data_IF_792977789277
#
_entry.id   IF_792977789277
#
_cell.length_a   1.000
_cell.length_b   1.000
_cell.length_c   1.000
_cell.angle_alpha   90.00
_cell.angle_beta   90.00
_cell.angle_gamma   90.00
#
_symmetry.space_group_name_H-M   'P 1'
#
loop_
_entity.id
_entity.type
_entity.pdbx_description
1 polymer ?
#
# COMPACT_ATOMS: atom_id res chain seq x y z
N UNK A 1 -36.65 11.66 -68.26
CA UNK A 1 -35.57 10.72 -68.60
C UNK A 1 -34.77 10.39 -67.96
N UNK A 2 -34.37 10.89 -66.68
CA UNK A 2 -33.64 9.56 -65.55
C UNK A 2 -32.64 9.24 -65.29
N UNK A 3 -31.67 9.19 -64.75
CA UNK A 3 -31.14 8.50 -64.13
C UNK A 3 -30.00 9.11 -63.09
N UNK A 4 -30.72 9.63 -62.01
CA UNK A 4 -30.52 9.55 -60.30
C UNK A 4 -28.94 9.12 -60.20
N UNK A 5 -28.00 9.40 -60.09
CA UNK A 5 -26.63 9.05 -59.28
C UNK A 5 -26.91 9.15 -57.62
N UNK A 6 -27.36 7.62 -56.55
CA UNK A 6 -27.91 7.65 -55.08
C UNK A 6 -26.17 7.41 -55.07
N UNK A 7 -25.40 8.41 -54.16
CA UNK A 7 -24.26 7.92 -53.22
C UNK A 7 -25.35 7.03 -52.21
N UNK A 8 -24.56 5.47 -51.81
CA UNK A 8 -25.31 5.11 -50.80
C UNK A 8 -24.20 5.77 -49.58
N UNK A 9 -24.80 6.37 -48.49
CA UNK A 9 -24.61 6.40 -47.44
C UNK A 9 -24.60 4.96 -46.64
N UNK A 10 -23.85 4.16 -46.29
CA UNK A 10 -23.74 2.89 -45.37
C UNK A 10 -24.01 3.62 -43.96
N UNK A 11 -24.90 3.60 -43.43
CA UNK A 11 -24.99 3.67 -41.92
C UNK A 11 -24.57 2.62 -41.33
N UNK A 12 -23.65 2.59 -40.51
CA UNK A 12 -23.19 1.85 -40.01
C UNK A 12 -23.30 1.81 -38.14
N UNK A 13 -24.44 1.65 -37.88
CA UNK A 13 -24.98 1.46 -36.71
C UNK A 13 -24.60 0.00 -36.33
N UNK A 14 -23.80 0.15 -35.16
CA UNK A 14 -23.38 -0.94 -34.59
C UNK A 14 -23.15 -0.86 -33.52
N UNK A 15 -24.34 -0.86 -32.85
CA UNK A 15 -24.15 -0.44 -31.38
C UNK A 15 -23.41 -2.10 -30.58
N UNK A 16 -23.09 -1.89 -29.56
CA UNK A 16 -22.48 -2.55 -28.25
C UNK A 16 -21.28 -2.12 -27.37
N UNK A 17 -21.34 -1.58 -26.56
CA UNK A 17 -21.08 -1.75 -24.99
C UNK A 17 -20.03 -2.50 -24.47
N UNK A 18 -19.06 -2.01 -23.66
CA UNK A 18 -18.61 -2.55 -22.46
C UNK A 18 -17.06 -2.68 -22.91
N UNK A 19 -16.24 -2.21 -22.21
CA UNK A 19 -15.15 -1.93 -22.23
C UNK A 19 -14.19 -1.15 -21.55
N UNK A 20 -14.85 -0.10 -21.25
CA UNK A 20 -13.76 0.71 -20.16
C UNK A 20 -14.72 0.65 -18.25
N UNK A 21 -15.22 -0.30 -18.09
CA UNK A 21 -16.06 -0.01 -16.79
C UNK A 21 -15.14 -1.50 -15.56
N UNK A 22 -14.22 -2.14 -16.11
CA UNK A 22 -13.35 -2.85 -15.79
C UNK A 22 -11.90 -2.38 -14.72
N UNK A 23 -11.61 -1.42 -15.13
CA UNK A 23 -11.01 -0.50 -14.13
C UNK A 23 -11.76 0.33 -12.96
N UNK A 24 -12.94 0.72 -13.36
CA UNK A 24 -13.61 1.37 -11.81
C UNK A 24 -14.48 0.38 -11.24
N UNK A 25 -14.74 -0.80 -11.97
CA UNK A 25 -15.44 -1.94 -11.72
C UNK A 25 -14.83 -2.24 -9.99
N UNK A 26 -13.74 -3.09 -10.09
CA UNK A 26 -12.95 -3.19 -8.63
C UNK A 26 -12.28 -2.05 -8.10
N UNK A 27 -12.58 -1.03 -8.10
CA UNK A 27 -12.45 0.31 -7.80
C UNK A 27 -13.53 0.76 -7.05
N UNK A 28 -14.78 0.89 -7.66
CA UNK A 28 -16.31 0.56 -6.16
C UNK A 28 -16.52 -0.03 -5.80
N UNK A 29 -15.64 -1.72 -5.55
CA UNK A 29 -16.38 -2.31 -4.28
C UNK A 29 -15.46 -2.39 -3.29
N UNK A 30 -14.07 -1.79 -3.52
CA UNK A 30 -13.15 -1.17 -2.42
C UNK A 30 -13.32 0.20 -1.73
N UNK A 31 -13.80 0.96 -2.66
CA UNK A 31 -14.17 2.41 -2.53
C UNK A 31 -15.81 2.59 -1.93
N UNK A 32 -16.53 1.68 -2.11
CA UNK A 32 -18.20 1.66 -1.75
C UNK A 32 -18.82 1.60 -0.47
N UNK A 33 -17.48 0.98 0.19
CA UNK A 33 -17.83 1.29 1.99
C UNK A 33 -17.09 2.16 2.38
N UNK A 34 -17.94 3.36 2.78
CA UNK A 34 -17.04 4.64 3.10
C UNK A 34 -16.73 4.17 4.71
N UNK A 35 -17.32 2.95 5.27
CA UNK A 35 -16.48 2.13 7.03
C UNK A 35 -15.74 0.82 6.77
N UNK A 36 -15.39 0.45 5.69
CA UNK A 36 -14.89 -0.53 4.71
C UNK A 36 -15.26 -1.98 5.93
N UNK A 37 -16.60 -1.83 6.69
CA UNK A 37 -16.83 -2.29 7.30
C UNK A 37 -17.83 -4.18 6.90
N UNK A 38 -17.44 -3.93 5.18
CA UNK A 38 -18.31 -5.07 4.66
C UNK A 38 -16.62 -5.98 4.21
N UNK A 39 -16.29 -5.47 3.50
CA UNK A 39 -14.73 -5.93 3.48
C UNK A 39 -14.29 -6.66 5.04
N UNK A 40 -14.47 -5.75 6.01
CA UNK A 40 -13.94 -6.10 7.29
C UNK A 40 -15.24 -7.23 7.73
N UNK A 41 -16.46 -7.59 7.41
CA UNK A 41 -16.93 -8.54 7.70
C UNK A 41 -16.96 -9.88 7.09
N UNK A 42 -16.73 -9.72 5.90
CA UNK A 42 -15.81 -11.07 4.96
C UNK A 42 -14.77 -11.49 5.33
N UNK A 43 -13.79 -10.47 6.28
CA UNK A 43 -12.14 -10.94 6.42
C UNK A 43 -12.40 -10.85 8.00
N UNK A 44 -13.35 -10.45 8.98
CA UNK A 44 -13.15 -10.63 10.45
C UNK A 44 -13.81 -11.78 10.67
N UNK A 45 -14.71 -13.06 9.53
CA UNK A 45 -14.96 -14.53 9.47
C UNK A 45 -14.24 -15.46 10.62
N UNK A 46 -14.52 -15.23 11.84
CA UNK A 46 -13.23 -15.88 12.53
C UNK A 46 -12.55 -17.29 12.00
N UNK A 47 -11.55 -17.06 11.42
CA UNK A 47 -9.92 -17.69 11.33
C UNK A 47 -8.76 -17.59 11.84
N UNK A 48 -9.25 -17.82 13.14
CA UNK A 48 -7.88 -17.59 13.71
C UNK A 48 -7.13 -18.72 13.73
N UNK A 49 -6.79 -18.79 12.09
CA UNK A 49 -5.64 -19.36 11.87
C UNK A 49 -4.48 -18.75 12.28
N UNK A 50 -3.49 -19.19 13.92
CA UNK A 50 -2.51 -18.90 14.67
C UNK A 50 -1.40 -18.72 13.43
N UNK A 51 -0.63 -17.49 13.21
CA UNK A 51 0.00 -16.90 12.05
C UNK A 51 1.61 -17.63 12.95
N UNK A 52 1.59 -18.91 12.06
CA UNK A 52 2.58 -19.76 12.16
C UNK A 52 4.28 -19.23 12.10
N UNK A 53 4.37 -17.55 11.64
CA UNK A 53 5.60 -16.94 11.33
C UNK A 53 5.36 -15.58 11.84
N UNK A 54 6.24 -15.81 12.90
CA UNK A 54 6.49 -14.75 13.89
C UNK A 54 8.14 -13.84 13.97
N UNK A 55 8.34 -12.82 13.97
CA UNK A 55 9.49 -12.17 14.64
C UNK A 55 9.41 -12.20 15.85
N UNK A 56 9.91 -12.56 17.01
CA UNK A 56 9.84 -12.61 17.97
C UNK A 56 11.04 -11.17 18.74
N UNK A 57 10.18 -10.19 19.31
CA UNK A 57 11.36 -9.25 20.13
C UNK A 57 12.08 -8.58 19.49
N UNK A 58 11.01 -7.26 18.42
CA UNK A 58 11.97 -6.36 17.94
C UNK A 58 11.92 -5.00 18.33
N UNK A 59 13.73 -4.68 18.20
CA UNK A 59 14.39 -3.44 19.14
C UNK A 59 13.67 -2.39 18.65
N UNK A 60 13.37 -1.68 19.22
CA UNK A 60 12.82 0.26 19.25
C UNK A 60 14.23 1.13 18.83
N UNK A 61 13.77 1.54 17.67
CA UNK A 61 14.62 2.56 16.64
C UNK A 61 15.27 3.81 17.42
N UNK A 62 16.31 4.07 17.60
CA UNK A 62 16.84 5.18 18.68
C UNK A 62 16.42 6.64 17.70
N UNK A 63 15.41 6.81 17.72
CA UNK A 63 14.28 8.07 16.86
C UNK A 63 13.64 8.37 18.42
N UNK A 64 13.01 9.90 18.25
CA UNK A 64 12.26 10.45 19.40
C UNK A 64 10.30 9.57 18.81
N UNK A 65 10.76 9.26 17.75
CA UNK A 65 9.20 8.00 17.27
C UNK A 65 9.42 6.85 17.58
N UNK A 66 10.43 6.10 17.96
CA UNK A 66 10.36 4.62 17.87
C UNK A 66 10.94 4.19 16.17
N UNK A 67 9.99 2.79 16.11
CA UNK A 67 9.98 2.17 14.96
C UNK A 67 11.33 1.54 14.67
N UNK A 68 11.32 0.72 13.15
CA UNK A 68 12.09 -0.51 12.61
C UNK A 68 13.41 0.00 13.37
N UNK A 69 13.96 -0.89 14.00
CA UNK A 69 15.67 -0.48 14.35
C UNK A 69 16.42 -1.35 12.83
N UNK A 70 17.42 -1.07 12.42
CA UNK A 70 18.53 -1.05 11.35
C UNK A 70 18.64 -2.85 11.73
N UNK A 71 18.86 -3.07 12.78
CA UNK A 71 18.80 -4.68 12.89
C UNK A 71 17.62 -5.52 12.64
N UNK A 72 16.58 -4.79 12.69
CA UNK A 72 15.37 -6.20 12.81
C UNK A 72 15.21 -5.43 11.05
N UNK A 73 14.99 -4.28 10.71
CA UNK A 73 15.82 -3.99 9.47
C UNK A 73 15.92 -5.55 8.74
N UNK A 74 17.78 -5.45 8.68
CA UNK A 74 18.06 -6.73 8.15
C UNK A 74 17.88 -7.63 8.31
N UNK A 75 17.11 -8.49 9.65
CA UNK A 75 16.44 -9.53 9.72
C UNK A 75 15.40 -9.45 8.54
N UNK A 76 14.42 -8.04 8.11
CA UNK A 76 13.05 -8.27 7.66
C UNK A 76 13.67 -8.62 5.97
N UNK A 77 14.98 -7.85 5.68
CA UNK A 77 15.47 -7.84 4.20
C UNK A 77 16.10 -9.25 4.38
N UNK A 78 16.17 -10.06 4.89
CA UNK A 78 16.98 -11.63 5.18
C UNK A 78 15.88 -12.65 4.67
N UNK A 79 14.85 -12.19 5.17
CA UNK A 79 13.29 -12.90 4.96
C UNK A 79 13.07 -13.97 3.71
N UNK A 80 12.91 -14.89 3.09
CA UNK A 80 12.29 -15.42 2.00
C UNK A 80 11.09 -15.94 2.41
N UNK A 81 9.97 -15.18 1.40
CA UNK A 81 8.58 -16.16 1.52
C UNK A 81 8.76 -16.99 1.05
N UNK A 82 7.97 -18.10 1.88
CA UNK A 82 7.57 -19.84 1.33
C UNK A 82 6.25 -19.99 0.58
N UNK A 83 6.32 -20.18 -1.00
CA UNK A 83 4.90 -20.18 -1.72
C UNK A 83 3.72 -21.44 -1.03
N UNK A 84 2.32 -20.86 -0.33
CA UNK A 84 1.87 -21.39 0.09
C UNK A 84 1.70 -20.66 1.48
N UNK A 85 2.78 -20.07 1.89
CA UNK A 85 2.63 -18.90 3.10
C UNK A 85 1.73 -17.97 3.00
N UNK A 86 1.12 -17.18 4.05
CA UNK A 86 0.46 -16.10 4.21
C UNK A 86 1.14 -15.20 3.79
N UNK A 87 0.65 -14.17 3.16
CA UNK A 87 1.55 -12.73 2.78
C UNK A 87 2.32 -11.68 3.57
N UNK A 88 1.72 -12.14 5.01
CA UNK A 88 2.37 -10.89 6.12
C UNK A 88 2.93 -12.15 6.71
N UNK A 89 3.39 -11.78 8.08
CA UNK A 89 3.95 -11.78 9.26
C UNK A 89 4.01 -11.22 10.23
N UNK A 90 3.66 -11.61 11.68
CA UNK A 90 3.61 -10.52 13.11
C UNK A 90 5.03 -10.42 13.27
N UNK A 91 5.33 -9.21 13.18
CA UNK A 91 6.66 -8.32 14.16
C UNK A 91 6.65 -7.72 15.74
N UNK A 92 7.28 -8.52 16.83
CA UNK A 92 7.07 -8.09 18.28
C UNK A 92 5.76 -8.35 18.71
N UNK A 93 5.27 -9.56 18.03
CA UNK A 93 4.23 -10.10 19.07
C UNK A 93 2.55 -9.08 18.77
N UNK A 94 3.11 -8.79 17.48
CA UNK A 94 1.54 -7.41 16.65
C UNK A 94 1.71 -6.40 17.46
N UNK A 95 2.72 -6.11 18.31
CA UNK A 95 3.08 -4.75 19.12
C UNK A 95 4.28 -4.12 17.94
N UNK A 96 3.58 -2.61 17.70
CA UNK A 96 4.71 -1.45 17.76
C UNK A 96 5.51 -1.09 17.93
N UNK A 97 6.47 -0.96 17.84
CA UNK A 97 7.64 -0.08 18.60
C UNK A 97 7.59 1.56 18.84
N UNK A 98 6.90 2.04 18.33
CA UNK A 98 6.84 3.72 18.30
C UNK A 98 6.21 3.98 19.43
N UNK A 99 6.78 5.25 19.81
CA UNK A 99 6.74 5.98 20.73
C UNK A 99 5.03 6.49 20.54
N UNK A 100 3.97 5.87 21.17
CA UNK A 100 3.02 7.09 21.33
C UNK A 100 2.81 7.90 22.10
N UNK A 101 3.68 8.52 23.00
CA UNK A 101 4.11 9.68 23.61
C UNK A 101 4.52 11.00 22.29
N UNK A 102 5.29 10.12 21.28
CA UNK A 102 5.85 11.30 20.17
C UNK A 102 5.02 12.13 19.83
N UNK A 103 3.30 12.01 19.84
CA UNK A 103 2.58 12.53 19.09
C UNK A 103 2.38 14.01 19.22
N UNK A 104 2.46 14.97 18.44
CA UNK A 104 2.46 15.97 18.37
C UNK A 104 1.82 17.17 18.04
N UNK A 105 2.25 16.90 16.23
CA UNK A 105 1.63 17.60 15.46
C UNK A 105 1.47 16.86 14.26
N UNK A 106 0.26 17.20 13.73
CA UNK A 106 0.01 16.56 12.59
C UNK A 106 0.55 16.96 11.15
N UNK A 107 1.36 15.83 10.84
CA UNK A 107 2.63 15.49 9.87
C UNK A 107 2.81 14.23 9.52
N UNK A 108 3.37 14.36 8.08
CA UNK A 108 4.47 12.94 8.00
C UNK A 108 5.36 13.79 7.50
N UNK A 109 6.44 12.65 8.61
CA UNK A 109 7.88 13.33 7.91
C UNK A 109 8.34 12.05 6.85
N UNK A 110 8.65 12.51 5.90
CA UNK A 110 9.49 11.25 4.70
C UNK A 110 10.74 11.57 4.94
N UNK A 111 11.20 10.59 4.40
CA UNK A 111 12.69 9.65 4.92
C UNK A 111 13.21 10.17 3.18
N UNK A 112 14.24 10.49 3.42
CA UNK A 112 15.10 11.03 1.67
C UNK A 112 15.23 9.91 0.89
N UNK A 113 15.08 9.53 -0.43
CA UNK A 113 15.48 8.55 -1.05
C UNK A 113 17.45 8.24 -0.74
N UNK A 114 17.45 6.56 -1.05
CA UNK A 114 18.73 6.34 -0.83
C UNK A 114 19.69 6.56 -2.27
N UNK A 115 20.74 6.58 -2.15
CA UNK A 115 22.05 6.46 -3.08
C UNK A 115 21.33 5.60 -4.52
N UNK A 116 20.53 4.95 -4.45
CA UNK A 116 19.68 4.44 -5.55
C UNK A 116 18.62 4.76 -6.04
N UNK A 117 17.90 5.73 -5.45
CA UNK A 117 16.75 6.84 -5.27
C UNK A 117 15.27 5.49 -4.80
N UNK A 118 16.02 4.66 -4.11
CA UNK A 118 14.73 4.01 -3.11
C UNK A 118 14.00 4.72 -2.28
N UNK A 119 12.57 4.61 -1.85
CA UNK A 119 12.48 4.51 -0.12
C UNK A 119 13.81 3.98 0.74
N UNK A 120 14.09 4.97 1.72
CA UNK A 120 15.50 4.52 1.87
C UNK A 120 15.25 3.51 3.70
N UNK A 121 14.15 4.67 4.54
CA UNK A 121 14.09 4.41 5.94
C UNK A 121 12.62 4.94 6.23
N UNK A 122 11.72 5.15 7.27
CA UNK A 122 10.59 5.09 7.16
C UNK A 122 10.07 6.01 7.01
N UNK A 123 9.10 6.14 6.34
CA UNK A 123 7.85 7.33 6.74
C UNK A 123 7.42 6.96 8.02
N UNK A 124 6.97 8.26 8.48
CA UNK A 124 5.86 8.13 10.10
C UNK A 124 5.32 9.35 9.68
N UNK A 125 3.62 8.98 9.66
CA UNK A 125 2.58 9.80 9.60
C UNK A 125 2.17 10.31 11.31
N UNK A 126 1.92 11.40 11.35
CA UNK A 126 1.15 11.58 12.55
C UNK A 126 -0.45 11.77 11.85
N UNK A 127 -1.34 11.27 11.89
CA UNK A 127 -2.54 11.34 11.90
C UNK A 127 -3.74 11.58 12.84
N UNK A 128 -4.57 12.10 12.37
CA UNK A 128 -5.80 12.15 12.83
C UNK A 128 -7.24 12.39 12.02
N UNK A 129 -8.19 12.28 11.88
CA UNK A 129 -9.88 12.03 11.52
C UNK A 129 -9.59 12.81 10.46
N UNK A 130 -9.30 14.31 10.19
CA UNK A 130 -9.14 14.95 8.86
C UNK A 130 -8.01 14.99 7.65
N UNK A 131 -7.17 13.34 8.37
CA UNK A 131 -6.65 12.69 7.07
C UNK A 131 -6.97 11.84 6.43
N UNK A 132 -8.02 11.59 7.09
CA UNK A 132 -9.22 10.53 6.46
C UNK A 132 -9.69 11.19 4.54
N UNK A 133 -8.94 10.49 3.51
CA UNK A 133 -9.48 11.11 2.53
C UNK A 133 -10.76 10.84 1.33
N UNK A 134 -11.10 11.32 0.78
CA UNK A 134 -11.86 11.38 -0.62
C UNK A 134 -11.48 10.89 -1.74
N UNK A 135 -11.58 9.29 -1.52
CA UNK A 135 -11.16 8.40 -2.94
C UNK A 135 -11.34 9.44 -4.21
N UNK A 136 -12.59 10.12 -4.12
CA UNK A 136 -13.11 11.14 -5.35
C UNK A 136 -12.08 12.19 -5.85
N UNK A 137 -11.13 12.13 -5.13
CA UNK A 137 -9.90 13.32 -4.82
C UNK A 137 -8.53 12.64 -5.64
N UNK A 138 -8.51 11.36 -5.99
CA UNK A 138 -7.59 10.84 -6.57
C UNK A 138 -7.41 10.99 -8.09
N UNK A 139 -6.08 11.12 -8.19
CA UNK A 139 -5.50 11.50 -9.51
C UNK A 139 -4.92 10.27 -9.51
N UNK A 140 -4.74 10.44 -11.39
CA UNK A 140 -3.45 9.33 -12.11
C UNK A 140 -2.65 9.51 -11.89
N UNK A 141 -1.49 8.53 -11.18
CA UNK A 141 -0.51 8.57 -10.66
C UNK A 141 1.46 8.59 -12.00
N UNK A 142 1.81 9.18 -11.17
CA UNK A 142 2.65 9.24 -12.97
C UNK A 142 4.21 8.74 -12.09
N UNK A 143 4.70 9.03 -11.13
CA UNK A 143 6.55 8.12 -10.42
C UNK A 143 6.24 6.87 -11.07
N UNK A 144 7.60 6.57 -11.21
CA UNK A 144 7.87 5.09 -11.47
C UNK A 144 8.80 5.16 -10.44
N UNK A 145 8.37 4.33 -9.24
CA UNK A 145 9.76 4.04 -8.53
C UNK A 145 10.76 2.91 -9.10
N UNK A 146 12.14 2.84 -7.82
CA UNK A 146 13.34 1.90 -8.62
C UNK A 146 12.18 0.57 -8.99
N UNK A 147 13.08 -0.32 -9.97
CA UNK A 147 12.15 -1.54 -10.30
C UNK A 147 11.16 -1.56 -10.99
N UNK A 148 10.20 -0.45 -11.44
CA UNK A 148 9.30 0.01 -12.19
C UNK A 148 9.10 -0.65 -13.54
N UNK A 149 8.49 -1.66 -13.71
CA UNK A 149 8.19 -1.91 -15.00
C UNK A 149 6.47 -1.57 -15.52
N UNK A 150 6.21 -2.10 -16.80
CA UNK A 150 4.52 -2.23 -17.37
C UNK A 150 3.91 -2.94 -16.35
N UNK A 151 2.70 -2.01 -15.94
CA UNK A 151 2.20 -2.98 -14.48
C UNK A 151 0.83 -3.59 -14.72
N UNK A 152 1.26 -4.05 -16.21
CA UNK A 152 0.46 -5.56 -16.59
C UNK A 152 1.13 -6.70 -17.49
N UNK A 153 0.88 -7.64 -17.05
CA UNK A 153 0.89 -8.88 -17.95
C UNK A 153 0.44 -10.01 -18.47
N UNK A 154 0.10 -10.14 -19.44
CA UNK A 154 -1.20 -11.11 -19.82
C UNK A 154 -2.22 -10.65 -19.43
N UNK A 155 -3.05 -9.33 -19.42
CA UNK A 155 -4.32 -8.61 -18.56
C UNK A 155 -4.28 -8.56 -16.94
N UNK A 156 -3.22 -9.13 -16.48
CA UNK A 156 -2.94 -9.45 -14.79
C UNK A 156 -2.50 -8.46 -14.56
N UNK A 157 -2.98 -7.56 -13.65
CA UNK A 157 -1.93 -6.56 -13.13
C UNK A 157 -1.33 -6.69 -12.01
N UNK A 158 -0.24 -6.42 -12.33
CA UNK A 158 1.19 -7.15 -11.54
C UNK A 158 1.83 -6.00 -10.55
N UNK A 159 1.80 -4.49 -10.98
CA UNK A 159 2.53 -3.52 -9.93
C UNK A 159 1.70 -2.41 -9.58
N UNK A 160 1.74 -1.69 -8.52
CA UNK A 160 1.34 -0.37 -8.65
C UNK A 160 2.59 0.33 -7.90
N UNK A 161 2.29 1.58 -7.83
CA UNK A 161 2.85 2.42 -6.94
C UNK A 161 2.32 2.67 -5.17
N UNK A 162 3.32 1.67 -4.88
CA UNK A 162 2.53 1.13 -3.20
C UNK A 162 2.76 2.43 -2.42
N UNK A 163 2.22 3.21 -1.84
CA UNK A 163 2.38 4.14 -0.85
C UNK A 163 2.30 3.72 0.45
N UNK A 164 3.81 4.48 0.97
CA UNK A 164 4.11 4.37 2.50
C UNK A 164 2.97 4.30 3.00
N UNK A 165 2.86 5.64 3.20
CA UNK A 165 1.75 6.35 3.64
C UNK A 165 0.79 6.32 2.99
N UNK A 166 -0.71 5.59 3.03
CA UNK A 166 -1.56 5.21 2.01
C UNK A 166 -2.42 6.85 1.75
N UNK A 167 -2.73 7.27 0.65
CA UNK A 167 -3.61 8.23 0.19
C UNK A 167 -4.62 8.42 1.13
N UNK A 168 -5.33 7.52 1.42
CA UNK A 168 -6.46 7.13 2.15
C UNK A 168 -6.55 7.62 3.22
N UNK A 169 -5.28 7.94 3.95
CA UNK A 169 -4.78 8.65 5.30
C UNK A 169 -3.99 9.67 5.69
N UNK A 170 -3.90 10.26 3.91
CA UNK A 170 -2.82 11.88 3.86
C UNK A 170 -3.52 12.38 3.68
N UNK A 171 -4.91 12.88 3.67
CA UNK A 171 -5.73 14.26 3.57
C UNK A 171 -5.26 15.50 3.95
N UNK A 172 -5.00 16.02 3.10
CA UNK A 172 -4.44 17.62 3.94
C UNK A 172 -2.32 17.69 4.02
N UNK A 173 -1.97 16.64 3.79
CA UNK A 173 -0.67 16.25 4.20
C UNK A 173 0.44 16.77 2.48
N UNK A 174 0.45 17.64 2.65
CA UNK A 174 1.67 17.98 1.04
C UNK A 174 2.91 17.40 0.75
N UNK A 175 3.57 17.44 -0.41
CA UNK A 175 4.43 16.60 -0.24
C UNK A 175 5.80 16.96 0.53
N UNK A 176 5.53 17.88 1.52
CA UNK A 176 6.97 18.59 2.17
C UNK A 176 6.70 17.68 3.46
N UNK A 177 5.42 16.78 3.59
CA UNK A 177 4.79 16.31 4.85
C UNK A 177 4.35 17.63 6.11
N UNK A 178 4.07 19.13 5.55
CA UNK A 178 3.01 19.44 6.23
C UNK A 178 1.43 18.90 6.60
N UNK A 179 0.96 19.64 7.37
CA UNK A 179 -1.12 19.75 7.04
C UNK A 179 -1.40 21.21 6.31
N UNK A 180 -1.86 20.90 5.41
CA UNK A 180 -1.99 21.98 5.03
C UNK A 180 -3.55 21.54 4.71
N UNK A 181 -5.27 22.20 5.58
CA UNK A 181 -6.29 22.12 5.17
C UNK A 181 -6.86 22.78 3.97
N UNK A 182 -6.06 23.33 2.93
CA UNK A 182 -6.18 23.51 1.83
C UNK A 182 -6.00 22.24 0.21
N UNK A 183 -5.37 21.38 0.85
CA UNK A 183 -4.95 20.31 0.12
C UNK A 183 -5.31 18.93 0.53
N UNK A 184 -6.85 19.01 0.14
CA UNK A 184 -8.22 18.03 0.29
C UNK A 184 -7.57 16.45 -0.46
N UNK A 185 -6.68 16.73 -1.54
CA UNK A 185 -6.08 15.50 -1.86
C UNK A 185 -5.51 14.79 -0.70
N UNK A 186 -4.66 15.12 -0.13
CA UNK A 186 -2.70 14.55 0.58
C UNK A 186 -2.32 14.66 -1.06
N UNK A 187 -1.19 13.51 -0.17
CA UNK A 187 0.08 12.99 -1.23
C UNK A 187 0.04 12.05 -2.06
N UNK A 188 0.17 12.10 -3.26
CA UNK A 188 -0.16 11.23 -4.35
C UNK A 188 0.95 10.74 -5.07
N UNK A 189 1.84 11.57 -4.84
CA UNK A 189 2.79 11.39 -6.03
C UNK A 189 4.15 11.40 -5.95
N UNK A 190 4.48 11.82 -4.30
CA UNK A 190 5.21 12.30 -3.53
C UNK A 190 6.87 10.84 -3.97
N UNK A 191 7.98 11.16 -4.61
CA UNK A 191 8.73 10.30 -4.76
C UNK A 191 9.45 9.36 -3.26
N UNK A 192 9.35 9.96 -2.64
CA UNK A 192 9.70 9.75 -0.72
C UNK A 192 8.76 8.85 -0.59
N UNK A 193 7.52 8.31 -0.93
CA UNK A 193 6.54 7.76 -0.60
C UNK A 193 6.46 6.72 -1.23
N UNK A 194 6.49 6.25 -2.54
CA UNK A 194 6.54 5.46 -3.03
C UNK A 194 7.37 4.53 -4.02
N UNK A 195 6.94 3.38 -3.85
CA UNK A 195 7.84 1.90 -4.28
C UNK A 195 7.27 0.90 -5.33
N UNK A 196 8.13 0.13 -5.97
CA UNK A 196 7.22 -0.27 -6.07
C UNK A 196 6.71 -1.91 -5.48
N UNK A 197 5.60 -2.18 -5.33
CA UNK A 197 5.02 -3.12 -5.31
C UNK A 197 4.25 -3.93 -5.84
N UNK A 198 3.66 -5.13 -5.58
CA UNK A 198 3.02 -5.80 -6.38
C UNK A 198 1.46 -5.52 -6.23
N UNK A 199 0.53 -5.71 -7.12
CA UNK A 199 -0.33 -5.72 -7.37
C UNK A 199 -1.79 -6.41 -5.82
N UNK A 200 -1.05 -7.27 -6.07
CA UNK A 200 -1.88 -8.67 -4.67
C UNK A 200 -1.23 -7.64 -3.32
N UNK A 201 0.34 -7.87 -3.02
CA UNK A 201 0.91 -7.11 -1.81
C UNK A 201 -0.20 -5.53 -1.31
N UNK A 202 -0.48 -5.02 -2.12
CA UNK A 202 -0.94 -3.55 -2.29
C UNK A 202 -2.50 -3.31 -1.89
N UNK A 203 -3.08 -4.17 -2.71
CA UNK A 203 -4.63 -3.75 -3.14
C UNK A 203 -5.04 -4.80 -1.80
N UNK A 204 -4.39 -5.91 -1.43
CA UNK A 204 -5.24 -7.30 -0.67
C UNK A 204 -4.71 -6.90 0.84
N UNK A 205 -3.09 -6.69 0.70
CA UNK A 205 -2.70 -7.07 2.28
C UNK A 205 -2.12 -5.69 3.00
N UNK A 206 -1.95 -5.01 1.97
CA UNK A 206 -1.62 -3.72 2.76
C UNK A 206 -2.92 -2.83 3.39
N UNK A 207 -3.90 -2.98 2.42
CA UNK A 207 -5.39 -2.54 2.73
C UNK A 207 -5.82 -2.87 3.91
N UNK A 208 -5.82 -4.43 4.48
CA UNK A 208 -5.70 -5.14 5.52
C UNK A 208 -5.75 -3.93 6.70
N UNK A 209 -4.58 -3.67 7.25
CA UNK A 209 -3.78 -2.72 7.97
C UNK A 209 -4.28 -1.34 7.49
N UNK A 210 -4.28 -0.77 6.84
CA UNK A 210 -4.99 0.55 6.43
C UNK A 210 -6.14 0.40 6.69
N UNK A 211 -7.10 0.03 6.94
CA UNK A 211 -8.47 0.03 6.78
C UNK A 211 -8.13 -0.52 8.58
N UNK A 212 -7.87 -1.05 9.55
CA UNK A 212 -7.28 -0.58 10.72
C UNK A 212 -7.26 0.89 11.31
N UNK A 213 -6.32 1.36 10.64
CA UNK A 213 -5.87 3.09 10.90
C UNK A 213 -7.21 3.88 10.35
N UNK A 214 -7.46 3.50 9.08
CA UNK A 214 -8.49 4.76 8.66
C UNK A 214 -9.77 4.24 10.17
N UNK A 215 -10.30 2.99 10.29
CA UNK A 215 -11.13 2.82 11.43
C UNK A 215 -10.74 3.96 12.85
N UNK A 216 -9.90 3.86 12.78
CA UNK A 216 -9.49 4.67 14.46
C UNK A 216 -9.22 5.97 14.19
N UNK A 217 -9.28 6.32 12.80
CA UNK A 217 -9.27 7.85 12.96
C UNK A 217 -10.63 8.38 12.34
N UNK A 218 -11.62 7.52 12.34
CA UNK A 218 -12.86 7.69 12.11
C UNK A 218 -13.70 7.22 13.74
N UNK A 219 -13.10 6.93 14.25
CA UNK A 219 -13.27 6.91 16.12
C UNK A 219 -12.78 7.95 16.55
N UNK A 220 -12.02 9.16 16.09
CA UNK A 220 -11.51 10.32 16.82
C UNK A 220 -10.00 10.05 17.49
N UNK A 221 -9.61 8.61 17.27
CA UNK A 221 -7.96 8.55 17.60
C UNK A 221 -7.36 9.21 16.63
N UNK A 222 -6.35 9.88 17.49
CA UNK A 222 -4.83 10.03 16.87
C UNK A 222 -3.75 9.07 16.81
N UNK A 223 -3.08 8.44 15.59
CA UNK A 223 -1.88 7.64 15.68
C UNK A 223 -1.05 7.74 14.74
N UNK A 224 -0.32 7.40 15.24
CA UNK A 224 0.97 7.52 15.17
C UNK A 224 1.37 5.99 13.94
N UNK A 225 1.47 6.69 12.55
CA UNK A 225 1.74 5.04 11.51
C UNK A 225 2.90 5.25 10.74
N UNK A 226 3.71 4.20 11.10
CA UNK A 226 4.80 4.49 10.15
C UNK A 226 4.78 2.72 9.09
N UNK A 227 5.77 3.38 8.30
CA UNK A 227 5.97 2.11 6.76
C UNK A 227 7.33 2.52 6.46
N UNK A 228 7.86 1.45 6.26
CA UNK A 228 9.05 0.85 5.78
C UNK A 228 9.42 0.28 4.89
N UNK A 229 9.27 0.58 3.57
CA UNK A 229 9.77 -0.54 2.59
C UNK A 229 11.12 -1.67 2.32
N UNK A 230 11.36 -2.44 2.87
CA UNK A 230 12.71 -3.19 3.18
C UNK A 230 13.63 -3.63 1.51
N UNK A 231 14.62 -3.23 0.91
CA UNK A 231 15.33 -3.98 0.37
C UNK A 231 16.69 -4.06 1.11
N UNK A 232 16.69 -5.72 0.10
CA UNK A 232 18.37 -6.21 0.66
C UNK A 232 19.35 -6.04 -0.26
N UNK A 233 20.07 -5.79 -0.03
CA UNK A 233 21.58 -5.02 -0.41
C UNK A 233 21.06 -4.08 -1.49
N UNK A 234 21.56 -4.22 -2.80
CA UNK A 234 21.22 -3.42 -3.75
C UNK A 234 20.17 -3.37 -4.61
N UNK A 235 19.27 -3.79 -4.47
CA UNK A 235 17.92 -4.37 -5.17
C UNK A 235 17.03 -2.94 -5.16
N UNK A 236 16.57 -2.89 -6.81
CA UNK A 236 15.38 -2.07 -6.78
C UNK A 236 14.18 -2.63 -6.65
N UNK A 237 13.72 -3.28 -6.69
CA UNK A 237 12.33 -3.84 -5.38
C UNK A 237 12.41 -4.11 -4.22
N UNK A 238 11.66 -3.82 -3.15
CA UNK A 238 12.12 -3.73 -2.03
C UNK A 238 10.94 -5.74 -1.72
N UNK A 239 11.65 -6.15 -1.19
CA UNK A 239 11.30 -7.44 -0.69
C UNK A 239 9.46 -7.70 0.02
N UNK A 240 9.20 -6.41 0.94
CA UNK A 240 8.09 -6.72 1.54
C UNK A 240 8.03 -4.92 2.06
N UNK A 241 7.35 -4.77 2.73
CA UNK A 241 7.32 -3.25 3.79
C UNK A 241 6.31 -3.70 5.17
N UNK A 242 7.17 -3.48 6.22
CA UNK A 242 6.96 -3.18 7.51
C UNK A 242 6.25 -1.92 7.70
N UNK A 243 4.98 -2.37 8.57
CA UNK A 243 4.00 -1.64 9.11
C UNK A 243 3.67 -1.47 9.94
N UNK A 244 3.28 -0.23 11.22
CA UNK A 244 3.28 -0.81 12.38
C UNK A 244 2.02 0.40 12.63
N UNK A 245 1.35 0.74 13.62
CA UNK A 245 1.25 1.42 13.99
C UNK A 245 0.19 1.84 15.96
N UNK A 246 0.47 2.61 16.47
CA UNK A 246 -0.47 2.79 17.39
C UNK A 246 -0.99 4.17 17.52
N UNK A 247 -2.03 4.14 18.33
CA UNK A 247 -3.12 5.16 19.00
C UNK A 247 -2.59 5.77 19.82
N UNK A 248 -2.79 7.24 20.20
CA UNK A 248 -2.21 7.34 22.09
C UNK A 248 -2.63 7.23 23.08
N UNK A 249 -4.04 6.61 22.48
CA UNK A 249 -4.58 5.98 23.83
C UNK A 249 -4.81 4.41 23.72
N UNK A 250 -3.85 3.73 23.70
CA UNK A 250 -3.41 2.29 22.98
C UNK A 250 -4.01 1.26 22.25
N UNK A 251 -5.43 1.76 21.55
CA UNK A 251 -6.74 0.92 21.56
C UNK A 251 -6.41 0.60 19.92
N UNK A 252 -5.41 0.84 19.33
CA UNK A 252 -4.95 0.56 17.94
C UNK A 252 -3.28 0.59 18.44
N UNK A 253 -2.91 -1.32 17.92
CA UNK A 253 -1.63 -1.31 18.20
C UNK A 253 -1.70 -2.66 17.24
N UNK A 254 -0.25 -2.21 16.15
CA UNK A 254 -0.12 -3.49 15.27
C UNK A 254 1.90 -3.25 15.41
N UNK A 255 2.25 -4.29 14.60
CA UNK A 255 3.43 -4.78 13.79
C UNK A 255 3.43 -5.50 12.95
N UNK A 256 3.98 -5.53 11.86
CA UNK A 256 3.64 -6.53 10.60
C UNK A 256 4.76 -6.69 9.24
N UNK A 257 5.24 -7.70 8.99
CA UNK A 257 5.64 -7.37 7.38
C UNK A 257 4.96 -7.94 6.60
N UNK A 258 4.58 -7.17 5.48
CA UNK A 258 3.66 -7.44 4.37
C UNK A 258 4.62 -7.88 2.92
N UNK A 259 4.95 -9.31 3.14
CA UNK A 259 5.64 -9.58 1.59
C UNK A 259 5.14 -9.13 -0.13
N UNK A 260 6.19 -8.81 -0.04
CA UNK A 260 6.01 -8.03 -1.89
C UNK A 260 6.05 -9.21 -2.79
N UNK A 261 4.83 -9.95 -3.13
CA UNK A 261 4.61 -11.35 -3.22
C UNK A 261 3.21 -11.36 -4.29
N UNK A 262 3.44 -12.20 -5.19
CA UNK A 262 2.08 -12.22 -6.55
C UNK A 262 1.69 -13.50 -6.77
N UNK A 263 0.09 -13.69 -6.78
CA UNK A 263 0.07 -15.13 -6.64
C UNK A 263 0.05 -15.66 -8.28
N UNK A 264 1.23 -16.49 -8.18
CA UNK A 264 1.05 -16.74 -10.16
C UNK A 264 2.60 -16.03 -10.64
N UNK A 265 3.23 -15.43 -10.05
CA UNK A 265 4.66 -14.83 -10.37
C UNK A 265 5.69 -14.78 -9.14
N UNK A 266 6.61 -15.05 -9.82
CA UNK A 266 8.03 -14.62 -9.11
C UNK A 266 8.54 -12.95 -9.75
N UNK A 267 8.97 -12.47 -8.81
CA UNK A 267 9.85 -11.35 -8.73
C UNK A 267 11.42 -11.34 -8.68
N UNK A 268 12.15 -10.54 -9.93
CA UNK A 268 13.79 -10.59 -9.59
C UNK A 268 13.92 -9.10 -9.08
N UNK A 269 14.02 -9.50 -7.71
CA UNK A 269 13.93 -8.08 -6.91
C UNK A 269 14.97 -7.09 -7.36
N UNK A 270 16.41 -7.49 -7.76
CA UNK A 270 16.94 -6.83 -8.54
C UNK A 270 17.47 -5.80 -9.49
N UNK A 271 15.86 -6.08 -10.26
CA UNK A 271 15.94 -5.33 -10.98
C UNK A 271 13.97 -4.90 -11.21
N UNK A 272 13.17 -5.18 -10.64
CA UNK A 272 11.91 -5.96 -10.55
C UNK A 272 10.49 -6.86 -11.62
N UNK A 273 11.66 -7.03 -12.39
CA UNK A 273 10.97 -8.30 -13.80
C UNK A 273 10.39 -9.01 -12.96
N UNK A 274 8.85 -10.04 -13.24
CA UNK A 274 8.02 -10.36 -12.74
C UNK A 274 8.44 -11.78 -14.18
N UNK A 275 8.30 -12.93 -13.36
CA UNK A 275 8.21 -14.00 -14.33
C UNK A 275 7.24 -14.89 -14.07
N UNK A 276 6.30 -14.94 -14.83
CA UNK A 276 5.09 -16.34 -14.43
C UNK A 276 5.68 -17.45 -13.72
N UNK A 277 4.90 -17.84 -12.69
CA UNK A 277 5.24 -19.02 -12.13
C UNK A 277 3.66 -19.24 -11.35
N UNK A 278 3.35 -20.43 -12.26
CA UNK A 278 1.88 -20.75 -11.94
C UNK A 278 1.96 -21.74 -10.65
N UNK A 279 2.55 -22.34 -10.02
CA UNK A 279 2.91 -22.82 -9.11
C UNK A 279 3.29 -21.99 -7.29
N UNK A 280 3.73 -20.27 -7.85
CA UNK A 280 3.31 -19.59 -6.70
C UNK A 280 2.44 -19.79 -6.36
N UNK A 281 1.56 -19.81 -5.22
CA UNK A 281 0.68 -19.50 -4.27
C UNK A 281 1.28 -18.58 -2.92
N UNK A 282 0.24 -17.81 -2.87
CA UNK A 282 0.33 -17.22 -1.25
C UNK A 282 -0.94 -17.01 -0.92
N UNK A 283 -1.21 -17.57 0.34
CA UNK A 283 -2.38 -16.76 1.25
C UNK A 283 -2.69 -15.87 1.46
N UNK A 284 -3.80 -15.19 2.19
CA UNK A 284 -3.96 -14.18 2.63
C UNK A 284 -3.96 -13.99 4.54
#
# INVERSE_FOLDING_TARGET
MTRRRRKKQGTVVSSLIVLIAILWGVFTKAGSDPNGSQFLRDFTGNNDEHVTNTISDASKAKTNYGGLSPTDYQKLANLNFKSGSRAYTEVNHDKSTLVKGAWKINRVIYSNLDSLNRTSRSNTAFLEKRNVANDSLRVRQYVEPTGWHYNHRNGTPIYNRGHLIAYSVSAGIDQSGNYDPRNQSGDQNNPKNLFTQSAYSNQKIQTIFEAKVRRALRQNKRVIYQATAVFRGNELMARGVNLQAVSTDGSLNFNVYLYNVQPGYVFNYNNGRAKVDRQMQVNE
#
